data_IF_062573114760
#
_entry.id   IF_062573114760
#
_cell.length_a   1.000
_cell.length_b   1.000
_cell.length_c   1.000
_cell.angle_alpha   90.00
_cell.angle_beta   90.00
_cell.angle_gamma   90.00
#
_symmetry.space_group_name_H-M   'P 1'
#
loop_
_entity.id
_entity.type
_entity.pdbx_description
1 polymer ?
#
# COMPACT_ATOMS: atom_id res chain seq x y z
N UNK A 1 4.91 -21.42 2.51
CA UNK A 1 4.49 -19.95 2.67
C UNK A 1 3.73 -19.37 3.51
N UNK A 2 2.93 -19.69 4.16
CA UNK A 2 2.59 -19.05 5.56
C UNK A 2 3.33 -18.86 7.10
N UNK A 3 4.38 -19.75 6.71
CA UNK A 3 5.64 -19.37 7.46
C UNK A 3 6.57 -18.24 7.58
N UNK A 4 6.65 -17.92 5.87
CA UNK A 4 7.20 -17.11 5.14
C UNK A 4 6.69 -15.71 5.76
N UNK A 5 5.48 -15.54 5.79
CA UNK A 5 4.50 -14.53 5.58
C UNK A 5 4.80 -13.94 7.22
N UNK A 6 4.42 -15.06 8.34
CA UNK A 6 4.51 -14.90 10.02
C UNK A 6 6.25 -14.47 10.12
N UNK A 7 7.15 -15.41 9.57
CA UNK A 7 8.29 -14.19 9.77
C UNK A 7 9.19 -13.28 9.57
N UNK A 8 8.00 -12.74 8.73
CA UNK A 8 8.27 -11.62 7.47
C UNK A 8 9.37 -11.63 6.67
N UNK A 9 9.51 -13.16 5.92
CA UNK A 9 11.10 -13.40 4.83
C UNK A 9 10.16 -12.96 3.98
N UNK A 10 8.96 -12.99 3.68
CA UNK A 10 7.98 -12.32 2.50
C UNK A 10 7.59 -11.08 2.63
N UNK A 11 7.93 -10.07 2.50
CA UNK A 11 8.14 -8.63 2.13
C UNK A 11 7.32 -8.43 0.59
N UNK A 12 6.06 -8.77 -0.27
CA UNK A 12 6.15 -8.19 -1.63
C UNK A 12 5.68 -6.55 -1.70
N UNK A 13 5.72 -6.05 -0.93
CA UNK A 13 5.69 -4.31 -0.96
C UNK A 13 7.76 -4.02 -1.53
N UNK A 14 8.53 -4.86 -0.98
CA UNK A 14 10.01 -4.81 -1.50
C UNK A 14 10.01 -5.31 -3.34
N UNK A 15 9.86 -5.57 -3.63
CA UNK A 15 9.63 -6.69 -5.03
C UNK A 15 8.40 -6.18 -5.43
N UNK A 16 7.48 -5.05 -4.96
CA UNK A 16 6.51 -4.59 -6.23
C UNK A 16 6.71 -3.06 -6.54
N UNK A 17 7.89 -3.38 -7.42
CA UNK A 17 8.15 -1.89 -8.66
C UNK A 17 6.97 -1.94 -9.64
N UNK A 18 5.95 -1.20 -9.56
CA UNK A 18 5.03 -0.57 -10.60
C UNK A 18 5.44 -0.43 -11.44
N UNK A 19 5.35 -1.59 -12.73
CA UNK A 19 6.04 -1.07 -14.29
C UNK A 19 5.38 -0.27 -14.91
N UNK A 20 4.05 0.04 -13.86
CA UNK A 20 2.96 0.90 -15.10
C UNK A 20 3.49 2.40 -15.40
N UNK A 21 3.32 2.89 -16.30
CA UNK A 21 4.10 3.71 -16.55
C UNK A 21 3.35 5.09 -16.02
N UNK A 22 1.74 5.12 -16.09
CA UNK A 22 1.54 6.31 -14.98
C UNK A 22 1.64 6.83 -13.60
N UNK A 23 2.11 5.37 -12.89
CA UNK A 23 2.77 5.45 -11.90
C UNK A 23 4.26 6.08 -11.52
N UNK A 24 4.75 5.86 -12.55
CA UNK A 24 6.26 6.09 -12.53
C UNK A 24 5.81 7.92 -12.82
N UNK A 25 5.05 8.47 -13.80
CA UNK A 25 4.63 9.81 -14.01
C UNK A 25 4.40 10.14 -12.86
N UNK A 26 3.25 9.85 -12.29
CA UNK A 26 2.93 10.28 -10.85
C UNK A 26 3.86 10.12 -9.83
N UNK A 27 4.56 9.58 -9.52
CA UNK A 27 5.83 9.65 -8.57
C UNK A 27 6.61 10.35 -8.81
N UNK A 28 7.28 10.57 -10.02
CA UNK A 28 8.39 11.73 -10.40
C UNK A 28 7.62 12.86 -10.81
N UNK A 29 6.20 13.80 -10.65
CA UNK A 29 5.82 14.78 -10.39
C UNK A 29 5.64 14.93 -9.19
N UNK A 30 4.72 13.79 -8.24
CA UNK A 30 5.48 14.36 -7.06
C UNK A 30 6.65 14.52 -6.53
N UNK A 31 7.57 14.23 -6.74
CA UNK A 31 8.95 14.01 -6.46
C UNK A 31 9.25 15.79 -6.63
N UNK A 32 9.09 15.84 -8.30
CA UNK A 32 9.37 17.36 -8.87
C UNK A 32 8.57 18.75 -7.90
N UNK A 33 7.27 18.25 -7.32
CA UNK A 33 6.88 19.34 -6.92
C UNK A 33 6.80 19.47 -5.16
N UNK A 34 8.02 18.29 -4.86
CA UNK A 34 8.06 18.49 -3.12
C UNK A 34 9.29 19.30 -3.21
N UNK A 35 10.36 18.87 -4.27
CA UNK A 35 11.60 19.68 -4.95
C UNK A 35 10.98 21.05 -4.67
N UNK A 36 10.21 21.86 -5.77
CA UNK A 36 9.68 22.88 -5.24
C UNK A 36 9.83 23.63 -4.70
N UNK A 37 8.46 22.75 -3.66
CA UNK A 37 8.07 22.94 -2.02
C UNK A 37 9.21 23.37 -1.37
N UNK A 38 10.45 22.32 -1.32
CA UNK A 38 11.68 22.65 -0.37
C UNK A 38 12.16 24.13 -0.81
N UNK A 39 11.90 24.89 -2.25
CA UNK A 39 12.56 25.80 -2.95
C UNK A 39 11.81 27.13 -2.45
N UNK A 40 10.61 27.03 -2.17
CA UNK A 40 9.80 27.81 -2.28
C UNK A 40 9.38 28.39 -0.67
N UNK A 41 9.14 27.47 0.43
CA UNK A 41 8.98 27.44 1.64
C UNK A 41 10.33 27.68 2.68
N UNK A 42 9.83 28.52 3.69
CA UNK A 42 10.79 28.31 4.69
C UNK A 42 10.84 27.01 5.06
N UNK A 43 11.91 26.48 6.02
CA UNK A 43 12.03 24.98 6.49
C UNK A 43 11.57 24.83 7.75
N UNK A 44 10.66 25.89 8.18
CA UNK A 44 9.66 25.58 9.11
C UNK A 44 8.39 25.13 8.57
N UNK A 45 8.11 26.16 7.41
CA UNK A 45 6.91 25.69 7.12
C UNK A 45 6.97 24.21 6.29
N UNK A 46 8.21 23.91 5.50
CA UNK A 46 7.98 23.07 4.74
C UNK A 46 8.18 21.43 5.64
N UNK A 47 9.04 21.82 6.77
CA UNK A 47 8.74 20.59 7.77
C UNK A 47 7.15 20.24 8.56
N UNK A 48 6.43 21.39 8.58
CA UNK A 48 5.08 21.01 8.57
C UNK A 48 4.20 20.06 7.85
N UNK A 49 4.86 20.36 6.42
CA UNK A 49 4.00 19.90 5.11
C UNK A 49 4.94 18.42 5.63
N UNK A 50 5.89 18.35 5.49
CA UNK A 50 6.80 16.98 5.88
C UNK A 50 5.24 16.40 6.73
N UNK A 51 5.29 16.68 7.76
CA UNK A 51 4.15 15.93 9.40
C UNK A 51 3.41 15.95 8.38
N UNK A 52 2.74 16.84 7.56
CA UNK A 52 1.22 15.84 7.18
C UNK A 52 1.41 14.88 6.24
N UNK A 53 2.24 14.91 5.47
CA UNK A 53 2.59 13.76 4.36
C UNK A 53 2.80 12.75 5.35
N UNK A 54 3.74 12.74 6.44
CA UNK A 54 3.88 11.42 7.24
C UNK A 54 2.72 10.68 7.96
N UNK A 55 1.98 11.64 7.99
CA UNK A 55 0.53 11.23 8.73
C UNK A 55 -0.13 10.57 7.69
N UNK A 56 -0.31 11.59 6.74
CA UNK A 56 -0.95 10.56 5.51
C UNK A 56 -0.87 9.21 5.13
N UNK A 57 0.68 9.05 5.51
CA UNK A 57 1.11 8.03 4.67
C UNK A 57 1.04 7.10 5.49
N UNK A 58 1.17 7.07 6.97
CA UNK A 58 0.65 6.32 8.62
C UNK A 58 -0.72 5.97 8.23
N UNK A 59 -1.65 6.80 7.78
CA UNK A 59 -3.13 6.71 8.01
C UNK A 59 -3.22 5.64 6.48
N UNK A 60 -2.48 5.74 5.56
CA UNK A 60 -3.11 4.84 4.26
C UNK A 60 -2.24 3.83 4.38
N UNK A 61 -1.42 3.62 5.24
CA UNK A 61 -0.74 2.14 5.36
C UNK A 61 -1.41 1.51 6.40
N UNK A 62 -2.31 1.97 7.00
CA UNK A 62 -3.06 1.34 8.40
C UNK A 62 -4.46 0.97 7.40
N UNK A 63 -4.42 1.90 6.39
CA UNK A 63 -6.16 1.68 5.65
C UNK A 63 -6.00 0.18 4.55
N UNK A 64 -5.16 0.26 4.25
CA UNK A 64 -4.56 -0.58 2.93
C UNK A 64 -4.35 -2.27 3.69
N UNK A 65 -4.22 -1.81 4.99
CA UNK A 65 -3.39 -3.26 5.69
C UNK A 65 -4.83 -3.74 5.92
N UNK A 66 -5.85 -3.22 6.74
CA UNK A 66 -7.14 -3.54 6.90
C UNK A 66 -7.93 -3.85 5.50
N UNK A 67 -7.83 -3.20 4.52
CA UNK A 67 -8.77 -3.44 3.21
C UNK A 67 -7.87 -4.92 2.92
N UNK A 68 -6.36 -4.81 2.28
CA UNK A 68 -5.92 -6.49 2.48
C UNK A 68 -6.71 -7.30 3.22
N UNK A 69 -6.56 -7.61 4.64
CA UNK A 69 -7.02 -8.27 5.34
C UNK A 69 -8.37 -8.34 5.24
N UNK A 70 -9.27 -7.36 4.74
CA UNK A 70 -10.86 -7.76 4.71
C UNK A 70 -11.40 -7.97 3.50
N UNK A 71 -10.16 -8.03 1.92
CA UNK A 71 -10.18 -8.42 0.73
C UNK A 71 -9.91 -10.36 0.55
N UNK A 72 -8.86 -10.33 1.68
CA UNK A 72 -8.37 -11.64 1.89
C UNK A 72 -9.67 -12.57 2.55
N UNK A 73 -10.24 -11.78 3.61
CA UNK A 73 -11.19 -12.69 3.87
C UNK A 73 -13.07 -13.00 2.83
N UNK A 74 -13.06 -11.91 2.55
CA UNK A 74 -14.05 -12.10 1.41
C UNK A 74 -13.59 -13.29 0.33
N UNK A 75 -12.34 -12.99 -0.23
CA UNK A 75 -11.84 -13.83 -1.24
C UNK A 75 -11.76 -15.48 -0.87
N UNK A 76 -11.57 -15.61 0.84
CA UNK A 76 -12.03 -16.88 1.16
C UNK A 76 -13.39 -17.32 1.35
N UNK A 77 -14.14 -16.40 1.73
CA UNK A 77 -14.90 -17.27 1.73
C UNK A 77 -16.31 -17.25 0.36
N UNK A 78 -15.86 -16.34 -0.49
CA UNK A 78 -15.97 -17.16 -2.09
C UNK A 78 -15.70 -18.33 -2.77
N UNK A 79 -14.07 -18.34 -1.87
CA UNK A 79 -13.78 -19.41 -2.44
C UNK A 79 -14.40 -20.95 -1.63
N UNK A 80 -14.86 -20.92 -0.67
CA UNK A 80 -15.92 -21.78 0.07
C UNK A 80 -17.11 -21.61 -0.40
N UNK A 81 -18.05 -20.45 -1.13
CA UNK A 81 -19.06 -20.66 -1.45
C UNK A 81 -18.95 -21.54 -3.00
N UNK A 82 -18.12 -21.11 -3.64
CA UNK A 82 -17.76 -21.42 -5.23
C UNK A 82 -17.31 -23.08 -5.39
N UNK A 83 -16.47 -23.30 -3.97
CA UNK A 83 -16.12 -24.77 -3.71
C UNK A 83 -16.55 -25.69 -2.41
N UNK A 84 -17.55 -25.22 -2.72
CA UNK A 84 -18.87 -26.14 -1.68
C UNK A 84 -19.01 -27.22 -2.45
N UNK A 85 -18.36 -28.48 -2.67
CA UNK A 85 -18.17 -29.87 -3.45
C UNK A 85 -18.89 -30.23 -2.39
N UNK A 86 -20.57 -30.35 -2.85
CA UNK A 86 -21.35 -31.47 -2.14
C UNK A 86 -20.25 -32.52 -2.10
N UNK A 87 -20.50 -33.44 -1.37
CA UNK A 87 -19.85 -34.79 -1.52
C UNK A 87 -21.12 -35.31 -2.17
N UNK A 88 -20.93 -36.25 -3.04
CA UNK A 88 -21.45 -37.07 -4.03
C UNK A 88 -21.82 -38.04 -2.73
N UNK A 89 -23.35 -38.09 -2.35
CA UNK A 89 -23.98 -38.89 -2.18
C UNK A 89 -24.07 -40.50 -2.03
#
# INVERSE_FOLDING_TARGET
MIEKIYNGSLQPDVYINPQDPEYRKLTKETSNLMEECQKRFSEKDFKFIEGIIDLYGKSYSMHSTASFIYGFKIGALMMIEVLNVKPET
#
